data_IF_108631471023
#
_entry.id   IF_108631471023
#
_cell.length_a   1.000
_cell.length_b   1.000
_cell.length_c   1.000
_cell.angle_alpha   90.00
_cell.angle_beta   90.00
_cell.angle_gamma   90.00
#
_symmetry.space_group_name_H-M   'P 1'
#
loop_
_entity.id
_entity.type
_entity.pdbx_description
1 polymer ?
#
# COMPACT_ATOMS: atom_id res chain seq x y z
N UNK A 1 -9.89 19.33 11.12
CA UNK A 1 -9.57 18.10 9.93
C UNK A 1 -8.30 18.59 9.24
N UNK A 2 -7.31 17.72 9.26
CA UNK A 2 -6.67 18.24 7.80
C UNK A 2 -6.44 18.05 6.82
N UNK A 3 -6.26 18.72 5.64
CA UNK A 3 -6.93 18.04 4.11
C UNK A 3 -5.20 17.81 3.70
N UNK A 4 -5.26 16.94 2.75
CA UNK A 4 -3.70 16.40 2.51
C UNK A 4 -3.76 16.43 0.77
N UNK A 5 -3.39 16.55 -0.02
CA UNK A 5 -3.15 16.36 -1.28
C UNK A 5 -3.26 14.74 -1.51
N UNK A 6 -4.53 14.36 -3.05
CA UNK A 6 -4.15 12.94 -3.19
C UNK A 6 -3.01 12.65 -4.02
N UNK A 7 -2.41 13.56 -4.87
CA UNK A 7 -1.11 13.03 -5.47
C UNK A 7 0.17 13.74 -4.69
N UNK A 8 1.13 13.45 -4.78
CA UNK A 8 2.74 14.14 -4.38
C UNK A 8 3.96 13.01 -5.69
N UNK A 9 4.44 14.35 -6.18
CA UNK A 9 5.50 13.96 -6.72
C UNK A 9 6.65 14.64 -6.36
N UNK A 10 7.54 12.96 -6.40
CA UNK A 10 9.22 13.65 -5.62
C UNK A 10 10.35 13.02 -7.05
N UNK A 11 11.32 13.17 -6.75
CA UNK A 11 12.39 13.39 -7.75
C UNK A 11 12.17 11.39 -7.70
N UNK A 12 12.19 10.88 -6.98
CA UNK A 12 12.70 9.10 -6.88
C UNK A 12 11.28 8.53 -7.33
N UNK A 13 9.93 8.69 -6.48
CA UNK A 13 8.56 8.24 -6.07
C UNK A 13 7.66 9.48 -6.47
N UNK A 14 6.44 8.73 -6.68
CA UNK A 14 5.33 8.81 -6.83
C UNK A 14 4.25 8.55 -6.05
N UNK A 15 3.50 9.74 -5.16
CA UNK A 15 2.39 9.18 -4.73
C UNK A 15 0.94 9.41 -4.99
N UNK A 16 0.33 8.41 -4.79
CA UNK A 16 -1.15 8.12 -5.12
C UNK A 16 -2.01 7.80 -4.52
N UNK A 17 -3.39 7.95 -3.94
CA UNK A 17 -4.14 7.47 -3.55
C UNK A 17 -4.14 5.51 -3.03
N UNK A 18 -4.38 5.45 -2.13
CA UNK A 18 -4.31 3.74 -1.94
C UNK A 18 -5.48 3.12 -2.25
N UNK A 19 -5.43 2.01 -2.68
CA UNK A 19 -7.08 1.45 -2.96
C UNK A 19 -6.97 0.19 -3.36
N UNK A 20 -8.16 -0.53 -3.54
CA UNK A 20 -7.95 -2.10 -3.68
C UNK A 20 -7.47 -2.28 -5.59
N UNK A 21 -7.16 -1.06 -6.45
CA UNK A 21 -6.66 -1.76 -7.79
C UNK A 21 -5.38 -1.96 -7.60
N UNK A 22 -4.30 -1.46 -6.06
CA UNK A 22 -3.12 -2.08 -6.29
C UNK A 22 -2.95 -2.98 -5.30
N UNK A 23 -3.99 -3.52 -5.14
CA UNK A 23 -3.73 -5.43 -4.90
C UNK A 23 -3.06 -5.93 -5.51
N UNK A 24 -2.83 -6.24 -6.63
CA UNK A 24 -2.01 -6.62 -7.56
C UNK A 24 -0.72 -6.73 -7.09
N UNK A 25 -0.27 -5.69 -7.23
CA UNK A 25 1.25 -5.33 -6.06
C UNK A 25 1.59 -5.86 -4.85
N UNK A 26 0.94 -5.84 -3.71
CA UNK A 26 0.73 -6.56 -2.98
C UNK A 26 1.10 -8.12 -3.13
N UNK A 27 0.12 -8.60 -3.86
CA UNK A 27 0.40 -10.31 -4.54
C UNK A 27 1.63 -10.44 -5.13
N UNK A 28 1.99 -9.73 -6.23
CA UNK A 28 3.28 -9.83 -6.72
C UNK A 28 4.39 -9.50 -6.04
N UNK A 29 4.13 -9.00 -5.09
CA UNK A 29 5.27 -8.56 -3.97
C UNK A 29 5.29 -9.41 -2.66
N UNK A 30 4.10 -10.51 -2.35
CA UNK A 30 4.42 -10.73 -1.40
C UNK A 30 5.34 -11.55 -0.83
N UNK A 31 6.00 -10.71 0.46
CA UNK A 31 6.72 -11.79 1.21
C UNK A 31 6.62 -11.97 2.79
N UNK A 32 6.26 -13.04 3.77
CA UNK A 32 5.65 -12.64 5.33
C UNK A 32 6.61 -12.30 6.10
N UNK A 33 7.98 -11.62 5.36
CA UNK A 33 8.95 -11.24 6.33
C UNK A 33 8.79 -9.39 6.34
N UNK A 34 7.85 -9.23 5.34
CA UNK A 34 7.44 -7.57 5.44
C UNK A 34 6.23 -7.13 5.97
N UNK A 35 5.60 -8.24 6.78
CA UNK A 35 4.39 -8.41 7.38
C UNK A 35 4.61 -8.86 8.72
N UNK A 36 5.77 -9.02 9.11
CA UNK A 36 5.38 -9.75 10.42
C UNK A 36 5.21 -9.14 11.67
N UNK A 37 5.94 -7.92 11.43
CA UNK A 37 5.60 -7.17 12.41
C UNK A 37 4.89 -5.92 12.26
N UNK A 38 3.88 -5.86 11.30
CA UNK A 38 2.51 -5.30 10.97
C UNK A 38 1.75 -6.01 11.73
N UNK A 39 0.57 -5.12 12.30
CA UNK A 39 -0.93 -5.56 12.51
C UNK A 39 -1.77 -5.90 11.52
N UNK A 40 -2.90 -6.79 11.90
CA UNK A 40 -3.62 -7.09 11.10
C UNK A 40 -2.81 -7.68 9.32
N UNK A 41 -1.01 -8.49 10.15
CA UNK A 41 -0.70 -9.16 8.87
C UNK A 41 -1.72 -10.03 8.02
N UNK A 42 -1.21 -10.03 6.72
CA UNK A 42 -1.94 -11.16 6.26
C UNK A 42 -1.13 -12.35 6.32
N UNK A 43 -1.75 -13.72 7.05
CA UNK A 43 -1.74 -14.80 7.66
C UNK A 43 -1.30 -15.94 6.60
N UNK A 44 -1.83 -15.24 5.20
CA UNK A 44 -1.85 -16.56 3.79
C UNK A 44 -1.14 -15.91 2.94
N UNK A 45 -0.29 -16.42 2.52
CA UNK A 45 0.43 -15.96 0.56
C UNK A 45 -1.12 -15.57 -0.06
N UNK A 46 -2.33 -15.51 -0.08
CA UNK A 46 -3.19 -15.47 -0.88
C UNK A 46 -4.18 -14.38 -1.19
N UNK A 47 -4.93 -14.10 -2.32
CA UNK A 47 -5.53 -13.05 -2.74
C UNK A 47 -6.60 -12.24 -1.22
N UNK A 48 -7.30 -13.40 -1.01
CA UNK A 48 -8.24 -13.17 0.36
C UNK A 48 -7.67 -12.21 1.28
N UNK A 49 -6.52 -12.99 1.93
CA UNK A 49 -5.88 -12.28 3.22
C UNK A 49 -4.96 -11.07 2.74
N UNK A 50 -4.17 -10.51 1.62
CA UNK A 50 -4.17 -9.72 1.13
C UNK A 50 -5.02 -8.38 0.94
N UNK A 51 -5.88 -8.78 0.15
CA UNK A 51 -7.04 -8.05 0.64
C UNK A 51 -8.08 -7.83 1.99
N UNK A 52 -8.33 -8.50 2.71
CA UNK A 52 -8.36 -8.39 3.95
C UNK A 52 -7.70 -7.15 4.47
N UNK A 53 -6.41 -7.44 4.22
CA UNK A 53 -5.11 -6.55 4.83
C UNK A 53 -5.44 -5.28 4.55
N UNK A 54 -5.32 -4.97 3.22
CA UNK A 54 -5.61 -3.44 2.40
C UNK A 54 -6.98 -3.27 2.70
N UNK A 55 -8.14 -3.89 2.82
CA UNK A 55 -9.72 -2.99 3.06
C UNK A 55 -9.43 -2.75 4.78
N UNK A 56 -8.86 -3.23 5.48
CA UNK A 56 -8.39 -3.05 7.08
C UNK A 56 -7.67 -1.49 7.01
N UNK A 57 -6.51 -1.36 6.15
CA UNK A 57 -6.07 -0.15 5.91
C UNK A 57 -6.82 0.44 5.48
N UNK A 58 -7.49 0.16 4.49
CA UNK A 58 -8.60 1.74 4.29
C UNK A 58 -9.98 1.92 5.15
N UNK A 59 -10.54 1.43 5.51
CA UNK A 59 -11.11 1.86 6.96
C UNK A 59 -10.98 2.18 8.32
N UNK A 60 -9.51 2.01 8.51
CA UNK A 60 -9.36 2.66 10.07
C UNK A 60 -9.63 4.15 9.59
N UNK A 61 -10.42 4.85 10.91
CA UNK A 61 -10.53 5.71 11.10
C UNK A 61 -9.75 6.91 10.99
N UNK A 62 -9.65 8.00 10.52
CA UNK A 62 -8.68 9.10 10.53
C UNK A 62 -7.30 8.26 9.66
N UNK A 63 -7.03 7.78 9.08
CA UNK A 63 -5.81 6.97 8.16
C UNK A 63 -5.93 7.25 7.13
N UNK A 64 -5.08 8.58 6.71
CA UNK A 64 -4.80 8.38 4.90
C UNK A 64 -3.91 7.45 4.19
N UNK A 65 -4.20 6.79 3.41
CA UNK A 65 -2.78 5.84 3.10
C UNK A 65 -2.66 6.70 1.41
N UNK A 66 -1.38 5.92 1.04
CA UNK A 66 -1.50 6.70 -0.98
C UNK A 66 -0.19 4.92 -0.88
N UNK A 67 -0.17 4.83 -2.08
CA UNK A 67 0.45 3.97 -2.68
C UNK A 67 1.72 4.66 -3.14
N UNK A 68 2.72 4.05 -2.85
CA UNK A 68 4.26 4.36 -3.72
C UNK A 68 4.68 3.82 -4.90
N UNK A 69 4.94 4.47 -5.83
CA UNK A 69 5.59 4.31 -7.37
C UNK A 69 6.71 4.79 -7.20
N UNK A 70 7.77 4.27 -7.96
CA UNK A 70 8.94 4.44 -8.48
C UNK A 70 8.54 5.32 -9.47
N UNK A 71 9.63 6.18 -9.75
CA UNK A 71 9.76 6.92 -11.06
C UNK A 71 10.98 5.86 -11.62
N UNK A 72 11.15 6.55 -13.11
CA UNK A 72 12.29 5.98 -13.92
C UNK A 72 13.54 6.32 -13.16
N UNK A 73 13.58 7.28 -12.14
CA UNK A 73 15.27 7.31 -11.91
C UNK A 73 15.45 6.28 -11.00
N UNK A 74 14.18 5.44 -10.49
CA UNK A 74 14.64 4.97 -9.14
C UNK A 74 15.45 3.47 -10.25
N UNK A 75 14.75 2.99 -11.67
CA UNK A 75 14.92 1.60 -12.19
C UNK A 75 16.70 1.75 -12.78
N UNK A 76 17.34 1.75 -11.69
CA UNK A 76 18.75 1.49 -12.14
C UNK A 76 19.19 -0.03 -11.70
#
# INVERSE_FOLDING_TARGET
>A
MWTFPERFAGRYVVLEPLSLAHLPGFLAGFDPEVFRFLSRAPKEADERALREHLEALLSEPGRVNWALRPTPALQT
#
